data_IF_183471557744
#
_entry.id   IF_183471557744
#
_cell.length_a   1.000
_cell.length_b   1.000
_cell.length_c   1.000
_cell.angle_alpha   90.00
_cell.angle_beta   90.00
_cell.angle_gamma   90.00
#
_symmetry.space_group_name_H-M   'P 1'
#
loop_
_entity.id
_entity.type
_entity.pdbx_description
1 polymer ?
#
# COMPACT_ATOMS: atom_id res chain seq x y z
N UNK A 1 -9.40 2.97 -20.06
CA UNK A 1 -7.96 4.14 -19.12
C UNK A 1 -6.73 3.36 -18.69
N UNK A 2 -5.75 3.84 -18.44
CA UNK A 2 -4.74 3.99 -17.89
C UNK A 2 -4.70 2.84 -16.73
N UNK A 3 -3.45 2.14 -16.72
CA UNK A 3 -3.51 0.85 -16.01
C UNK A 3 -3.06 1.56 -14.21
N UNK A 4 -3.76 1.30 -13.08
CA UNK A 4 -3.23 2.29 -12.19
C UNK A 4 -2.50 1.05 -11.48
N UNK A 5 -0.87 1.44 -10.80
CA UNK A 5 -0.04 0.10 -10.25
C UNK A 5 0.11 0.61 -8.91
N UNK A 6 -0.20 -0.34 -8.15
CA UNK A 6 -0.66 -0.37 -6.48
C UNK A 6 0.27 -1.38 -5.70
N UNK A 7 0.91 -0.91 -5.28
CA UNK A 7 1.88 -1.68 -4.17
C UNK A 7 1.60 -2.02 -2.77
N UNK A 8 1.06 -2.67 -2.22
CA UNK A 8 0.15 -2.72 -0.63
C UNK A 8 1.36 -3.85 -0.10
N UNK A 9 1.36 -3.56 0.98
CA UNK A 9 1.94 -4.70 2.24
C UNK A 9 1.89 -5.69 2.52
N UNK A 10 2.31 -6.73 2.03
CA UNK A 10 1.85 -8.45 2.54
C UNK A 10 1.82 -8.55 4.18
N UNK A 11 1.74 -7.72 4.93
CA UNK A 11 1.54 -8.30 5.93
C UNK A 11 0.19 -8.50 6.70
N UNK A 12 0.32 -9.23 7.68
CA UNK A 12 -1.20 -9.66 8.58
C UNK A 12 -2.01 -8.71 8.92
N UNK A 13 -1.81 -7.56 9.28
CA UNK A 13 -2.10 -6.00 9.56
C UNK A 13 -2.90 -5.86 7.75
N UNK A 14 -2.50 -6.01 6.53
CA UNK A 14 -2.90 -5.69 5.99
C UNK A 14 -3.96 -6.59 5.15
N UNK A 15 -4.23 -7.76 5.74
CA UNK A 15 -4.58 -8.94 4.81
C UNK A 15 -6.25 -8.04 5.11
N UNK A 16 -7.26 -7.62 5.63
CA UNK A 16 -8.37 -6.65 5.68
C UNK A 16 -8.82 -6.34 4.23
N UNK A 17 -7.63 -5.41 4.60
CA UNK A 17 -7.91 -4.15 2.57
C UNK A 17 -7.42 -4.72 2.12
N UNK A 18 -6.76 -5.61 1.85
CA UNK A 18 -6.63 -6.62 0.45
C UNK A 18 -7.49 -7.12 0.16
N UNK A 19 -8.40 -8.44 1.16
CA UNK A 19 -9.39 -8.88 1.15
C UNK A 19 -10.55 -8.02 0.54
N UNK A 20 -10.98 -6.85 0.94
CA UNK A 20 -11.84 -5.74 0.73
C UNK A 20 -11.52 -5.42 -1.30
N UNK A 21 -10.40 -5.16 -1.14
CA UNK A 21 -10.02 -5.01 -2.53
C UNK A 21 -10.12 -5.88 -3.84
N UNK A 22 -10.20 -7.34 -3.29
CA UNK A 22 -10.01 -8.67 -4.04
C UNK A 22 -11.15 -9.03 -4.19
N UNK A 23 -12.00 -9.16 -3.38
CA UNK A 23 -13.51 -8.91 -3.30
C UNK A 23 -14.46 -8.29 -3.86
N UNK A 24 -14.04 -7.03 -4.40
CA UNK A 24 -14.95 -6.00 -4.50
C UNK A 24 -14.78 -5.90 -6.03
N UNK A 25 -15.62 -5.50 -7.20
CA UNK A 25 -15.05 -4.92 -8.41
C UNK A 25 -14.10 -3.82 -8.82
N UNK A 26 -13.28 -3.09 -7.90
CA UNK A 26 -12.53 -2.24 -7.61
C UNK A 26 -11.60 -2.52 -8.51
N UNK A 27 -11.31 -3.94 -8.70
CA UNK A 27 -9.97 -4.22 -9.66
C UNK A 27 -10.02 -3.74 -10.79
N UNK A 28 -11.17 -4.38 -11.61
CA UNK A 28 -11.92 -4.49 -13.05
C UNK A 28 -12.82 -3.32 -13.38
N UNK A 29 -13.38 -2.55 -12.44
CA UNK A 29 -14.05 -1.74 -12.65
C UNK A 29 -12.54 -0.31 -12.78
N UNK A 30 -11.60 -0.15 -12.32
CA UNK A 30 -10.62 1.11 -12.52
C UNK A 30 -9.43 -0.04 -13.06
N UNK A 31 -9.43 -1.22 -13.32
CA UNK A 31 -8.19 -1.29 -14.14
C UNK A 31 -6.63 -0.94 -13.73
N UNK A 32 -6.85 -1.80 -12.28
CA UNK A 32 -6.07 -1.89 -11.16
C UNK A 32 -5.06 -3.13 -11.19
N UNK A 33 -3.86 -2.79 -11.03
CA UNK A 33 -2.61 -3.66 -11.15
C UNK A 33 -2.40 -3.80 -9.35
N UNK A 34 -2.74 -4.81 -8.56
CA UNK A 34 -2.17 -4.63 -7.35
C UNK A 34 -1.12 -5.54 -7.14
N UNK A 35 -0.09 -5.06 -6.76
CA UNK A 35 0.99 -6.14 -5.93
C UNK A 35 1.01 -6.12 -4.57
N UNK A 36 1.52 -7.04 -4.22
CA UNK A 36 1.43 -7.33 -2.35
C UNK A 36 3.04 -7.31 -1.99
N UNK A 37 3.70 -6.93 -1.49
CA UNK A 37 5.33 -6.93 -1.62
C UNK A 37 5.71 -6.42 0.11
N UNK A 38 6.76 -6.56 0.35
CA UNK A 38 7.08 -6.08 1.55
C UNK A 38 7.69 -4.38 1.60
N UNK A 39 7.62 -3.63 2.96
CA UNK A 39 7.33 -2.42 3.18
C UNK A 39 8.29 -1.87 2.69
N UNK A 40 9.45 -2.01 2.20
CA UNK A 40 11.10 -1.55 1.71
C UNK A 40 10.61 -1.62 0.44
N UNK A 41 10.44 -3.09 -0.12
CA UNK A 41 9.88 -3.03 -1.93
C UNK A 41 9.01 -2.01 -2.24
N UNK A 42 7.59 -1.91 -1.84
CA UNK A 42 6.75 -0.98 -1.69
C UNK A 42 6.81 0.50 -2.06
N UNK A 43 7.90 1.16 -1.24
CA UNK A 43 8.79 2.03 -0.55
C UNK A 43 9.42 2.53 -1.69
N UNK A 44 10.29 1.66 -2.28
CA UNK A 44 11.41 1.66 -3.89
C UNK A 44 10.30 1.89 -4.92
N UNK A 45 9.32 0.94 -4.98
CA UNK A 45 8.63 1.39 -6.05
C UNK A 45 7.74 2.36 -5.98
N UNK A 46 7.77 3.05 -5.18
CA UNK A 46 7.09 4.97 -5.32
C UNK A 46 8.31 5.77 -5.15
N UNK A 47 9.20 5.24 -5.01
CA UNK A 47 10.57 6.44 -4.90
C UNK A 47 11.00 6.36 -6.42
N UNK A 48 11.15 4.87 -7.19
CA UNK A 48 11.58 4.83 -8.49
C UNK A 48 10.11 4.88 -9.50
N UNK A 49 9.28 5.35 -9.05
CA UNK A 49 7.77 5.94 -10.26
C UNK A 49 7.56 3.82 -11.12
N UNK A 50 7.53 3.60 -10.01
CA UNK A 50 7.35 1.55 -10.52
C UNK A 50 6.27 1.68 -9.93
N UNK A 51 5.39 2.28 -8.65
CA UNK A 51 4.00 2.24 -8.60
C UNK A 51 3.18 3.45 -8.59
N UNK A 52 2.33 3.56 -9.00
CA UNK A 52 1.61 4.93 -8.75
C UNK A 52 0.64 5.16 -7.38
N UNK A 53 0.11 3.71 -6.79
CA UNK A 53 -0.27 4.05 -5.43
C UNK A 53 0.66 2.87 -4.37
N UNK A 54 0.47 3.34 -3.11
CA UNK A 54 1.19 2.44 -2.25
C UNK A 54 1.07 2.57 -0.54
N UNK A 55 1.05 1.38 -0.20
CA UNK A 55 0.36 1.65 1.52
C UNK A 55 2.05 1.33 1.90
N UNK A 56 2.43 2.35 2.90
CA UNK A 56 3.67 2.73 2.84
C UNK A 56 4.52 2.58 4.01
N UNK A 57 5.20 2.56 4.84
CA UNK A 57 5.85 2.97 6.05
C UNK A 57 6.27 4.66 5.93
N UNK A 58 5.45 5.62 7.07
CA UNK A 58 5.56 6.86 6.97
C UNK A 58 6.84 7.43 6.60
N UNK A 59 7.79 6.50 6.92
CA UNK A 59 9.25 7.23 7.14
C UNK A 59 9.75 7.16 5.75
N UNK A 60 9.26 7.04 4.68
CA UNK A 60 9.62 7.13 3.36
C UNK A 60 8.63 8.21 2.98
N UNK A 61 7.97 9.24 3.43
CA UNK A 61 7.56 10.56 3.39
C UNK A 61 8.36 11.67 3.00
N UNK A 62 9.37 11.61 3.56
CA UNK A 62 10.30 12.90 3.44
C UNK A 62 11.57 12.47 2.36
N UNK A 63 11.39 11.21 1.76
CA UNK A 63 12.13 11.07 0.78
C UNK A 63 11.21 10.90 -0.37
N UNK A 64 10.31 11.17 -0.84
CA UNK A 64 9.48 11.74 -2.02
C UNK A 64 9.50 12.96 -2.74
N UNK A 65 10.06 13.08 -3.76
CA UNK A 65 10.16 14.41 -4.39
C UNK A 65 8.37 15.47 -4.08
N UNK A 66 7.86 14.29 -4.27
CA UNK A 66 6.29 15.15 -4.72
C UNK A 66 5.48 13.99 -3.98
N UNK A 67 4.36 13.98 -3.03
CA UNK A 67 3.51 12.88 -2.32
C UNK A 67 1.93 13.65 -2.07
N UNK A 68 0.64 12.71 -2.24
CA UNK A 68 0.17 12.83 -1.69
C UNK A 68 -0.80 12.61 -1.07
N UNK A 69 -1.23 12.52 0.33
CA UNK A 69 -2.27 11.78 0.99
C UNK A 69 -3.77 11.46 0.73
N UNK A 70 -3.92 10.45 -0.35
CA UNK A 70 -5.67 10.22 -0.98
C UNK A 70 -6.51 9.86 0.13
N UNK A 71 -6.13 9.31 1.14
CA UNK A 71 -7.56 8.99 2.34
C UNK A 71 -7.41 8.81 3.75
N UNK A 72 -8.28 9.08 4.20
CA UNK A 72 -7.76 9.27 5.67
C UNK A 72 -7.58 7.81 6.39
N UNK A 73 -7.57 6.98 5.67
CA UNK A 73 -7.09 5.02 5.71
C UNK A 73 -5.84 5.03 6.21
N UNK A 74 -5.23 4.83 7.24
CA UNK A 74 -4.16 4.08 7.43
C UNK A 74 -4.08 2.73 8.42
N UNK A 75 -2.63 1.90 7.95
CA UNK A 75 -2.38 1.08 9.36
C UNK A 75 -1.62 2.15 10.63
N UNK A 76 -2.24 1.81 11.97
CA UNK A 76 -1.75 2.09 12.94
C UNK A 76 -2.56 1.75 14.06
N UNK A 77 -2.02 2.02 15.46
CA UNK A 77 -2.46 1.67 16.46
C UNK A 77 -2.22 2.77 17.75
N UNK A 78 -3.49 2.56 18.71
CA UNK A 78 -3.42 3.35 20.12
C UNK A 78 -2.68 2.67 20.98
N UNK A 79 -1.38 2.72 21.53
CA UNK A 79 -0.53 2.02 22.96
C UNK A 79 0.40 0.49 22.01
N UNK A 80 0.77 -0.32 23.04
CA UNK A 80 1.62 -1.06 22.27
C UNK A 80 0.92 -2.22 21.13
N UNK A 81 1.78 -2.41 20.68
CA UNK A 81 1.36 -3.37 19.30
C UNK A 81 2.48 -4.51 19.35
N UNK A 82 1.77 -6.00 19.26
CA UNK A 82 3.44 -6.92 18.86
C UNK A 82 3.24 -6.64 17.77
N UNK A 83 4.83 -6.67 17.45
CA UNK A 83 5.62 -6.59 16.00
C UNK A 83 5.00 -7.00 14.84
N UNK A 84 5.03 -6.53 13.71
CA UNK A 84 4.51 -7.12 12.49
C UNK A 84 5.24 -8.41 12.08
N UNK A 85 3.80 -9.51 12.46
CA UNK A 85 4.23 -10.79 11.92
C UNK A 85 4.62 -10.85 10.44
N UNK A 86 6.13 -11.91 10.23
CA UNK A 86 6.16 -12.05 8.91
C UNK A 86 5.75 -13.46 8.79
N UNK A 87 4.88 -13.79 7.66
CA UNK A 87 4.64 -15.35 6.85
C UNK A 87 4.84 -15.21 5.70
#
# INVERSE_FOLDING_TARGET
MQRIRISAVSYLNTKPFLYGIQNSDALTHFNIDLKTDLPSVCAEKLLANEADLGLVPVAIIPKLKEYHIISDYCIGAIGPVKTVMLY
#
